data_IF_401191075800
#
_entry.id   IF_401191075800
#
_cell.length_a   1.000
_cell.length_b   1.000
_cell.length_c   1.000
_cell.angle_alpha   90.00
_cell.angle_beta   90.00
_cell.angle_gamma   90.00
#
_symmetry.space_group_name_H-M   'P 1'
#
loop_
_entity.id
_entity.type
_entity.pdbx_description
1 polymer ?
#
# COMPACT_ATOMS: atom_id res chain seq x y z
N UNK A 1 14.35 2.53 6.12
CA UNK A 1 14.42 3.70 5.12
C UNK A 1 14.61 3.37 3.98
N UNK A 2 14.21 3.81 3.50
CA UNK A 2 14.10 4.26 1.78
C UNK A 2 14.52 5.53 1.12
N UNK A 3 15.81 5.22 -0.05
CA UNK A 3 16.46 6.67 -0.43
C UNK A 3 16.99 6.07 -1.92
N UNK A 4 16.08 7.20 -2.39
CA UNK A 4 16.19 7.13 -3.67
C UNK A 4 17.65 6.52 -4.86
N UNK A 5 17.57 5.54 -5.56
CA UNK A 5 18.32 4.79 -6.15
C UNK A 5 19.24 3.75 -5.02
N UNK A 6 18.95 3.75 -3.79
CA UNK A 6 20.20 3.60 -2.74
C UNK A 6 19.62 1.76 -2.07
N UNK A 7 18.30 2.21 -2.42
CA UNK A 7 17.27 0.71 -1.94
C UNK A 7 17.04 1.09 -0.50
N UNK A 8 15.98 -0.17 -0.20
CA UNK A 8 15.16 -0.12 0.95
C UNK A 8 15.85 -1.03 1.88
N UNK A 9 16.10 -0.38 3.51
CA UNK A 9 16.92 -1.28 4.57
C UNK A 9 15.87 -1.12 5.79
N UNK A 10 15.92 -2.49 6.41
CA UNK A 10 15.55 -2.55 7.62
C UNK A 10 16.64 -3.13 9.09
N UNK A 11 16.05 -2.32 10.00
CA UNK A 11 17.59 -2.28 11.19
C UNK A 11 18.96 -2.90 10.35
N UNK A 12 19.35 -1.63 9.12
CA UNK A 12 20.87 -1.82 8.36
C UNK A 12 20.39 -3.24 7.68
N UNK A 13 19.60 -3.98 7.13
CA UNK A 13 19.66 -5.30 6.29
C UNK A 13 18.62 -4.69 4.80
N UNK A 14 18.86 -5.13 4.04
CA UNK A 14 18.59 -4.76 3.13
C UNK A 14 17.10 -5.52 2.64
N UNK A 15 15.87 -4.94 2.69
CA UNK A 15 14.60 -5.38 2.60
C UNK A 15 14.09 -5.62 0.93
N UNK A 16 13.41 -6.22 0.74
CA UNK A 16 12.15 -6.50 -0.78
C UNK A 16 10.98 -6.37 -0.07
N UNK A 17 9.99 -5.92 -0.96
CA UNK A 17 8.61 -6.95 -1.28
C UNK A 17 8.54 -8.50 -0.91
N UNK A 18 7.23 -8.58 -1.28
CA UNK A 18 7.18 -9.91 -1.11
C UNK A 18 6.84 -10.43 -2.41
N UNK A 19 6.97 -11.76 -3.06
CA UNK A 19 6.65 -12.33 -4.26
C UNK A 19 4.90 -12.52 -4.80
N UNK A 20 4.20 -11.96 -3.91
CA UNK A 20 2.68 -12.17 -3.87
C UNK A 20 1.84 -11.46 -4.93
N UNK A 21 1.73 -12.15 -6.38
CA UNK A 21 1.17 -12.19 -7.27
C UNK A 21 -0.58 -11.74 -7.11
N UNK A 22 -1.22 -12.14 -6.49
CA UNK A 22 -3.09 -12.41 -6.31
C UNK A 22 -3.55 -12.66 -5.42
N UNK A 23 -4.77 -11.36 -5.44
CA UNK A 23 -5.13 -10.87 -4.65
C UNK A 23 -5.85 -12.18 -3.50
N UNK A 24 -5.95 -13.18 -4.04
CA UNK A 24 -6.25 -14.45 -2.77
C UNK A 24 -5.00 -15.24 -1.87
N UNK A 25 -4.07 -14.59 -2.63
CA UNK A 25 -2.51 -14.96 -1.66
C UNK A 25 -2.67 -13.79 -0.34
N UNK A 26 -3.35 -12.69 -0.97
CA UNK A 26 -2.13 -11.41 -0.61
C UNK A 26 -3.02 -11.26 1.48
N UNK A 27 -1.96 -10.66 2.11
CA UNK A 27 -2.25 -9.84 2.99
C UNK A 27 -2.47 -8.37 3.43
N UNK A 28 -3.47 -7.67 3.26
CA UNK A 28 -3.99 -6.81 3.09
C UNK A 28 -3.90 -6.30 4.71
N UNK A 29 -3.41 -4.34 4.71
CA UNK A 29 -3.44 -3.98 5.40
C UNK A 29 -4.32 -2.73 5.46
N UNK A 30 -4.70 -1.89 6.66
CA UNK A 30 -5.04 -0.60 6.72
C UNK A 30 -4.89 -0.12 8.20
N UNK A 31 -5.18 1.52 8.42
CA UNK A 31 -4.72 1.27 9.82
C UNK A 31 -6.60 1.36 10.63
N UNK A 32 -7.74 2.19 9.60
CA UNK A 32 -8.76 2.25 9.84
C UNK A 32 -9.67 2.51 9.20
N UNK A 33 -11.13 1.95 9.21
CA UNK A 33 -11.81 2.52 8.38
C UNK A 33 -12.68 3.53 8.24
N UNK A 34 -12.64 4.19 9.59
CA UNK A 34 -13.26 5.48 10.02
C UNK A 34 -13.25 6.10 8.89
N UNK A 35 -12.57 6.75 8.31
CA UNK A 35 -11.94 7.69 7.69
C UNK A 35 -12.51 7.82 6.01
N UNK A 36 -12.72 6.45 5.76
CA UNK A 36 -13.29 5.68 4.79
C UNK A 36 -15.07 6.62 4.43
N UNK A 37 -14.89 7.13 2.68
CA UNK A 37 -16.31 7.31 2.50
C UNK A 37 -17.18 6.28 2.35
N UNK A 38 -18.63 6.64 2.00
CA UNK A 38 -19.68 5.39 1.79
C UNK A 38 -18.88 4.58 0.17
N UNK A 39 -18.15 5.16 -0.74
CA UNK A 39 -17.77 5.02 -1.54
C UNK A 39 -16.56 4.35 -1.47
N UNK A 40 -15.58 4.71 -0.89
CA UNK A 40 -14.44 4.18 -0.52
C UNK A 40 -14.61 2.54 0.29
N UNK A 41 -15.32 3.48 1.53
CA UNK A 41 -15.49 1.83 2.36
C UNK A 41 -16.32 0.65 1.07
N UNK A 42 -17.18 0.73 0.64
CA UNK A 42 -17.54 -0.32 -0.45
C UNK A 42 -16.56 -0.89 -1.84
N UNK A 43 -15.40 -0.27 -1.93
CA UNK A 43 -14.17 -0.91 -2.84
C UNK A 43 -13.53 -1.21 -1.57
N UNK A 44 -13.28 -0.94 -0.90
CA UNK A 44 -12.33 -1.72 0.34
C UNK A 44 -12.65 -2.70 0.51
N UNK A 45 -14.47 -2.87 0.71
CA UNK A 45 -15.06 -3.96 1.27
C UNK A 45 -14.95 -5.22 0.05
N UNK A 46 -15.14 -4.94 -1.59
CA UNK A 46 -14.74 -5.28 -2.17
C UNK A 46 -13.34 -6.17 -2.12
N UNK A 47 -12.31 -5.52 -1.94
CA UNK A 47 -10.95 -5.40 -2.11
C UNK A 47 -10.80 -6.37 -0.93
N UNK A 48 -10.87 -6.57 0.47
CA UNK A 48 -10.89 -7.31 1.48
C UNK A 48 -11.65 -8.77 1.56
N UNK A 49 -12.66 -8.76 0.84
CA UNK A 49 -13.20 -9.78 0.32
C UNK A 49 -12.38 -11.07 -0.52
N UNK A 50 -11.64 -10.66 -1.40
CA UNK A 50 -11.00 -11.06 -2.30
C UNK A 50 -9.59 -11.53 -1.79
N UNK A 51 -9.17 -10.86 -0.58
CA UNK A 51 -7.89 -11.10 -0.02
C UNK A 51 -7.43 -12.23 0.65
N UNK A 52 -6.55 -12.83 1.41
CA UNK A 52 -6.47 -14.28 2.19
C UNK A 52 -6.38 -13.15 3.28
N UNK A 53 -5.92 -12.78 3.72
CA UNK A 53 -5.96 -12.18 5.42
C UNK A 53 -6.10 -10.39 5.36
N UNK A 54 -6.93 -9.73 6.36
CA UNK A 54 -6.36 -8.68 6.64
C UNK A 54 -6.70 -8.13 8.11
N UNK A 55 -5.86 -6.95 8.26
CA UNK A 55 -5.75 -6.25 9.42
C UNK A 55 -5.44 -4.98 9.14
N UNK A 56 -5.88 -4.71 10.21
CA UNK A 56 -6.16 -3.33 10.80
C UNK A 56 -5.17 -2.78 11.67
N UNK A 57 -5.14 -1.53 12.11
CA UNK A 57 -4.07 -0.54 12.80
C UNK A 57 -2.60 -0.58 12.27
N UNK A 58 -1.40 0.34 12.87
CA UNK A 58 -0.06 0.34 12.66
C UNK A 58 0.59 1.24 11.35
N UNK A 59 -0.71 2.12 11.61
CA UNK A 59 -0.26 3.66 11.03
C UNK A 59 0.81 3.60 9.88
N UNK A 60 1.62 4.53 9.35
CA UNK A 60 2.83 4.14 8.71
C UNK A 60 3.47 2.98 8.47
N UNK A 61 3.76 2.07 9.57
CA UNK A 61 4.04 1.23 10.09
C UNK A 61 3.99 -0.04 9.08
N UNK A 62 2.50 0.06 8.75
CA UNK A 62 1.63 -0.78 7.48
C UNK A 62 2.60 -0.81 6.71
N UNK A 63 3.11 0.18 5.70
CA UNK A 63 4.12 0.06 4.75
C UNK A 63 5.27 -0.04 4.99
N UNK A 64 5.83 -0.14 6.00
CA UNK A 64 7.07 -1.05 6.20
C UNK A 64 6.69 -2.22 6.17
N UNK A 65 5.90 -3.17 6.76
CA UNK A 65 5.46 -4.29 6.30
C UNK A 65 5.41 -4.55 5.19
N UNK A 66 5.15 -3.85 4.27
CA UNK A 66 4.37 -4.34 2.59
C UNK A 66 6.13 -4.03 2.50
N UNK A 67 6.84 -3.36 2.64
CA UNK A 67 8.72 -3.19 2.06
C UNK A 67 9.51 -4.24 2.83
N UNK A 68 8.94 -4.83 3.71
CA UNK A 68 9.53 -5.94 4.19
C UNK A 68 9.39 -7.69 3.56
N UNK A 69 8.36 -7.29 3.00
CA UNK A 69 7.91 -8.31 2.59
C UNK A 69 6.77 -9.58 3.43
N UNK A 70 6.62 -8.74 4.69
CA UNK A 70 5.61 -9.56 5.81
C UNK A 70 4.00 -9.25 5.62
N UNK A 71 3.43 -8.04 4.94
CA UNK A 71 2.31 -7.83 4.02
C UNK A 71 2.35 -7.53 2.34
N UNK A 72 1.50 -7.54 1.92
CA UNK A 72 1.46 -7.72 0.19
C UNK A 72 0.92 -6.10 0.44
N UNK A 73 -0.40 -5.58 0.80
CA UNK A 73 -1.37 -4.76 0.15
C UNK A 73 -1.34 -3.68 1.50
N UNK A 74 -1.49 -2.44 1.19
CA UNK A 74 -1.92 -1.78 1.98
C UNK A 74 -2.50 -0.60 1.69
N UNK A 75 -3.95 -0.42 1.99
CA UNK A 75 -4.32 0.25 0.90
C UNK A 75 -5.25 1.40 2.23
N UNK A 76 -5.34 2.75 2.06
CA UNK A 76 -5.95 3.52 2.58
C UNK A 76 -6.15 5.14 2.49
N UNK A 77 -7.32 5.94 2.90
CA UNK A 77 -7.72 7.07 2.64
C UNK A 77 -7.51 8.13 3.86
N UNK A 78 -7.73 9.32 3.45
CA UNK A 78 -7.96 10.38 4.50
C UNK A 78 -6.32 10.91 4.72
N UNK A 79 -5.02 10.67 3.75
CA UNK A 79 -4.10 10.92 4.26
C UNK A 79 -3.82 12.16 3.65
N UNK A 80 -2.84 12.68 4.71
CA UNK A 80 -2.35 14.02 3.95
C UNK A 80 -0.90 13.80 3.70
N UNK A 81 0.12 14.82 3.05
CA UNK A 81 0.94 14.78 2.56
C UNK A 81 2.34 14.18 3.05
N UNK A 82 2.45 14.90 3.97
CA UNK A 82 3.60 14.31 5.31
C UNK A 82 2.68 13.17 5.74
N UNK A 83 2.17 12.12 5.63
CA UNK A 83 2.03 11.09 5.97
C UNK A 83 2.78 10.17 4.89
N UNK A 84 2.11 10.01 3.93
CA UNK A 84 2.31 9.27 2.48
C UNK A 84 3.60 9.48 1.40
N UNK A 85 4.14 11.08 1.67
CA UNK A 85 4.86 11.46 0.95
C UNK A 85 6.90 10.43 1.00
N UNK A 86 7.03 10.58 2.45
CA UNK A 86 8.10 10.19 2.78
C UNK A 86 8.19 8.34 2.35
N UNK A 87 7.07 7.64 2.41
CA UNK A 87 6.54 6.27 2.13
C UNK A 87 6.56 5.91 0.47
N UNK A 88 6.66 6.54 -0.03
CA UNK A 88 6.57 6.85 -2.09
C UNK A 88 8.06 5.76 -1.82
N UNK A 89 9.23 6.57 -1.22
CA UNK A 89 10.70 5.94 -1.77
C UNK A 89 10.90 4.47 -0.77
N UNK A 90 10.13 4.39 0.12
CA UNK A 90 10.29 3.24 0.90
C UNK A 90 9.72 2.17 0.20
N UNK A 91 8.69 2.06 -0.05
CA UNK A 91 7.63 1.05 -1.17
C UNK A 91 8.71 0.63 -2.46
N UNK A 92 8.64 2.29 -3.01
CA UNK A 92 9.70 1.71 -4.62
C UNK A 92 11.03 1.19 -4.18
N UNK A 93 11.87 1.85 -3.47
CA UNK A 93 12.97 1.03 -3.48
C UNK A 93 13.26 -0.25 -2.55
N UNK A 94 11.96 -0.91 -1.87
CA UNK A 94 11.84 -2.13 -1.82
C UNK A 94 11.35 -3.25 -3.31
N UNK A 95 11.31 -2.57 -4.00
CA UNK A 95 10.69 -3.05 -5.57
C UNK A 95 9.26 -3.35 -5.59
N UNK A 96 8.46 -2.70 -4.40
CA UNK A 96 6.85 -2.78 -4.80
C UNK A 96 6.43 -1.09 -5.47
N UNK A 97 4.92 -1.18 -5.76
CA UNK A 97 4.11 -0.01 -6.20
C UNK A 97 3.81 0.62 -5.07
N UNK A 98 3.99 2.28 -5.11
CA UNK A 98 2.92 2.80 -4.83
C UNK A 98 2.12 3.85 -5.36
N UNK A 99 0.59 4.04 -5.67
CA UNK A 99 -0.24 5.18 -6.24
C UNK A 99 -1.11 5.65 -5.38
N UNK A 100 -1.61 6.62 -5.52
CA UNK A 100 -3.20 6.86 -5.16
C UNK A 100 -4.28 5.93 -5.32
N UNK A 101 -5.53 5.83 -5.20
CA UNK A 101 -6.16 4.99 -5.49
C UNK A 101 -6.83 5.14 -7.61
N UNK A 102 -6.33 6.18 -8.02
CA UNK A 102 -6.73 6.56 -9.64
C UNK A 102 -5.61 5.83 -10.81
N UNK A 103 -4.82 5.64 -9.97
CA UNK A 103 -3.08 4.56 -10.30
C UNK A 103 -1.87 5.57 -10.55
N UNK A 104 -2.30 7.56 -9.76
CA UNK A 104 -0.85 7.93 -9.90
C UNK A 104 -0.50 7.54 -9.24
N UNK A 105 1.21 8.14 -9.17
CA UNK A 105 2.19 8.35 -8.36
C UNK A 105 1.68 9.93 -7.63
N UNK A 106 2.12 9.16 -5.84
CA UNK A 106 1.34 10.61 -4.98
C UNK A 106 2.64 10.98 -5.11
N UNK A 107 1.73 12.86 -4.97
CA UNK A 107 2.51 13.94 -4.82
C UNK A 107 1.79 14.60 -3.66
N UNK A 108 2.37 16.24 -3.73
CA UNK A 108 1.95 16.54 -2.20
C UNK A 108 0.65 17.33 -2.56
N UNK A 109 -0.24 16.96 -3.62
CA UNK A 109 -1.92 17.62 -4.00
C UNK A 109 -2.44 16.27 -4.35
N UNK A 110 -2.19 14.90 -4.23
CA UNK A 110 -2.87 13.57 -4.18
C UNK A 110 -3.94 13.95 -3.11
N UNK A 111 -5.14 13.18 -3.75
CA UNK A 111 -6.16 13.44 -2.90
C UNK A 111 -6.24 12.24 -1.45
N UNK A 112 -5.21 12.01 -1.31
CA UNK A 112 -5.27 11.80 -0.25
C UNK A 112 -5.09 9.79 0.18
N UNK A 113 -5.59 9.04 -0.76
CA UNK A 113 -5.86 7.83 -1.28
C UNK A 113 -4.42 7.39 -1.52
N UNK A 114 -3.95 6.16 -1.33
CA UNK A 114 -3.24 5.45 -0.97
C UNK A 114 -3.03 4.22 -1.07
N UNK A 115 -2.36 3.46 -2.33
CA UNK A 115 -2.30 2.07 -2.70
C UNK A 115 -0.74 1.47 -2.73
N UNK A 116 -0.15 0.94 -1.56
CA UNK A 116 1.05 -0.06 -2.01
C UNK A 116 0.73 -1.23 -2.22
N UNK A 117 1.36 -1.97 -3.64
CA UNK A 117 1.27 -3.22 -3.48
C UNK A 117 2.93 -3.96 -3.07
N UNK A 118 3.22 -4.90 -3.02
CA UNK A 118 4.31 -5.66 -3.04
C UNK A 118 4.96 -5.95 -4.66
N UNK A 119 3.91 -6.09 -5.46
CA UNK A 119 4.25 -6.25 -6.92
C UNK A 119 3.39 -5.35 -7.85
N UNK A 120 3.65 -5.44 -9.00
CA UNK A 120 3.05 -4.76 -10.06
C UNK A 120 1.75 -5.38 -10.70
N UNK A 121 1.60 -6.62 -10.54
CA UNK A 121 0.39 -7.46 -10.97
C UNK A 121 -0.60 -7.32 -9.97
N UNK A 122 -0.25 -7.50 -8.37
CA UNK A 122 -0.79 -7.36 -7.46
C UNK A 122 -1.87 -6.12 -7.57
N UNK A 123 -0.50 -5.31 -7.81
CA UNK A 123 -0.89 -3.56 -7.81
C UNK A 123 -1.82 -2.94 -8.69
N UNK A 124 -2.18 -4.31 -10.07
CA UNK A 124 -3.25 -3.68 -10.71
C UNK A 124 -4.19 -4.06 -10.50
N UNK A 125 -4.51 -5.50 -9.77
CA UNK A 125 -5.65 -6.44 -9.34
C UNK A 125 -6.34 -5.57 -8.29
N UNK A 126 -5.58 -4.77 -7.13
CA UNK A 126 -6.38 -3.97 -6.62
C UNK A 126 -6.94 -2.89 -6.93
N UNK A 127 -6.02 -2.24 -7.78
CA UNK A 127 -6.56 -0.96 -8.62
C UNK A 127 -7.83 -0.89 -9.27
N UNK A 128 -7.94 -2.00 -9.90
CA UNK A 128 -9.02 -2.40 -10.35
C UNK A 128 -10.34 -2.15 -9.72
N UNK A 129 -10.47 -2.70 -8.46
CA UNK A 129 -11.19 -2.73 -7.51
C UNK A 129 -11.52 -1.23 -7.27
N UNK A 130 -10.18 -0.68 -6.35
CA UNK A 130 -10.37 0.50 -5.89
C UNK A 130 -10.68 2.08 -6.95
N UNK A 131 -9.99 2.00 -8.01
CA UNK A 131 -10.86 2.97 -9.02
C UNK A 131 -11.90 2.93 -9.66
N UNK A 132 -12.52 1.48 -9.85
CA UNK A 132 -13.84 1.10 -10.53
C UNK A 132 -14.95 2.05 -9.68
#
# INVERSE_FOLDING_TARGET
MGVAGEGCFFNGQRCHTSECRTLDEAILMTTSVEYFSPDHMGKFTELQQKTRVRRYGGDCYIYAMVASGWADIAAETGLQSYDYMALVPVIEEAGGVITDWSGKRPDIVSDGTILAAATPELHQQALEILAG
#
